data_IF_507241974721
#
_entry.id   IF_507241974721
#
_cell.length_a   1.000
_cell.length_b   1.000
_cell.length_c   1.000
_cell.angle_alpha   90.00
_cell.angle_beta   90.00
_cell.angle_gamma   90.00
#
_symmetry.space_group_name_H-M   'P 1'
#
loop_
_entity.id
_entity.type
_entity.pdbx_description
1 polymer ?
#
# COMPACT_ATOMS: atom_id res chain seq x y z
N UNK A 1 4.03 -11.82 7.70
CA UNK A 1 3.00 -11.93 6.71
C UNK A 1 2.65 -12.95 5.43
N UNK A 2 2.12 -13.22 4.76
CA UNK A 2 1.69 -14.26 3.90
C UNK A 2 2.86 -14.77 3.56
N UNK A 3 3.25 -15.99 3.12
CA UNK A 3 4.58 -16.73 2.33
C UNK A 3 3.59 -16.47 0.49
N UNK A 4 3.81 -15.98 0.24
CA UNK A 4 3.38 -15.87 -1.49
C UNK A 4 4.61 -17.10 -2.02
N UNK A 5 5.68 -17.73 -1.65
CA UNK A 5 6.43 -18.44 -2.48
C UNK A 5 5.88 -19.79 -3.12
N UNK A 6 4.98 -19.97 -2.57
CA UNK A 6 4.00 -21.46 -3.10
C UNK A 6 3.33 -21.25 -4.23
N UNK A 7 2.49 -19.65 -4.71
CA UNK A 7 1.78 -19.04 -5.74
C UNK A 7 3.11 -18.61 -6.95
N UNK A 8 3.97 -17.92 -6.46
CA UNK A 8 5.06 -17.89 -7.16
C UNK A 8 5.60 -18.74 -8.07
N UNK A 9 6.11 -19.80 -7.32
CA UNK A 9 5.91 -21.15 -7.82
C UNK A 9 4.92 -22.34 -8.72
N UNK A 10 4.23 -21.66 -8.41
CA UNK A 10 2.84 -22.33 -9.22
C UNK A 10 2.20 -23.61 -8.66
N UNK A 11 2.54 -23.73 -7.68
CA UNK A 11 2.11 -25.15 -6.85
C UNK A 11 0.43 -24.67 -6.11
N UNK A 12 0.31 -23.30 -5.83
CA UNK A 12 -1.16 -22.65 -4.85
C UNK A 12 -1.10 -21.68 -6.12
N UNK A 13 -2.85 -21.77 -6.20
CA UNK A 13 -3.49 -20.24 -6.62
C UNK A 13 -3.85 -19.20 -5.86
N UNK A 14 -4.13 -17.86 -5.77
CA UNK A 14 -4.64 -17.16 -4.58
C UNK A 14 -5.48 -17.76 -3.82
N UNK A 15 -6.47 -18.27 -4.71
CA UNK A 15 -7.71 -18.69 -4.06
C UNK A 15 -7.20 -19.96 -2.60
N UNK A 16 -6.42 -20.95 -2.81
CA UNK A 16 -5.83 -22.14 -2.46
C UNK A 16 -5.10 -21.22 -1.18
N UNK A 17 -4.41 -20.68 -1.45
CA UNK A 17 -3.60 -19.69 -0.60
C UNK A 17 -4.19 -19.06 0.87
N UNK A 18 -5.64 -18.16 0.26
CA UNK A 18 -6.52 -17.38 1.11
C UNK A 18 -7.96 -18.02 1.53
N UNK A 19 -7.95 -19.30 0.81
CA UNK A 19 -9.49 -20.08 1.04
C UNK A 19 -9.45 -20.05 2.79
N UNK A 20 -8.47 -20.04 3.75
CA UNK A 20 -8.40 -20.62 4.82
C UNK A 20 -8.64 -19.06 6.02
N UNK A 21 -8.54 -17.92 5.71
CA UNK A 21 -8.40 -16.12 6.11
C UNK A 21 -9.25 -16.45 6.48
N UNK A 22 -9.64 -15.67 8.07
CA UNK A 22 -10.52 -15.52 8.45
C UNK A 22 -10.33 -13.54 8.79
N UNK A 23 -11.77 -13.07 8.94
CA UNK A 23 -11.37 -11.99 9.29
C UNK A 23 -10.22 -11.26 10.45
N UNK A 24 -10.07 -12.28 11.45
CA UNK A 24 -9.05 -11.54 12.40
C UNK A 24 -7.77 -11.86 11.84
N UNK A 25 -7.40 -12.82 11.04
CA UNK A 25 -6.39 -12.96 10.22
C UNK A 25 -5.96 -11.96 9.27
N UNK A 26 -6.97 -11.10 8.47
CA UNK A 26 -7.37 -10.16 7.64
C UNK A 26 -6.29 -8.76 8.56
N UNK A 27 -6.95 -8.63 9.54
CA UNK A 27 -6.88 -7.54 10.98
C UNK A 27 -5.40 -8.04 10.79
N UNK A 28 -4.90 -9.31 11.77
CA UNK A 28 -3.42 -9.33 11.96
C UNK A 28 -2.52 -9.11 11.15
N UNK A 29 -2.90 -9.59 9.70
CA UNK A 29 -2.00 -9.55 8.10
C UNK A 29 -2.05 -7.47 8.24
N UNK A 30 -3.23 -7.45 8.21
CA UNK A 30 -3.10 -5.66 8.33
C UNK A 30 -1.78 -4.68 9.10
N UNK A 31 -1.97 -5.09 10.34
CA UNK A 31 -1.37 -4.64 11.43
C UNK A 31 0.23 -5.24 10.73
N UNK A 32 0.71 -6.45 10.60
CA UNK A 32 1.88 -7.07 10.32
C UNK A 32 2.26 -6.04 9.15
N UNK A 33 1.46 -5.69 8.10
CA UNK A 33 2.10 -4.56 6.95
C UNK A 33 2.41 -3.05 7.76
N UNK A 34 1.18 -2.62 8.66
CA UNK A 34 1.63 -1.52 8.87
C UNK A 34 3.10 -1.51 10.09
N UNK A 35 3.09 -2.52 11.14
CA UNK A 35 4.16 -2.82 11.69
C UNK A 35 5.57 -2.52 10.85
N UNK A 36 5.67 -3.44 10.22
CA UNK A 36 6.67 -3.53 8.88
C UNK A 36 6.95 -1.99 8.38
N UNK A 37 5.90 -1.37 7.81
CA UNK A 37 6.45 -0.09 7.30
C UNK A 37 6.64 0.71 8.22
N UNK A 38 6.22 0.83 9.95
CA UNK A 38 6.65 2.07 10.53
C UNK A 38 8.37 1.53 11.21
N UNK A 39 8.58 0.28 11.02
CA UNK A 39 9.49 -0.68 11.39
C UNK A 39 10.85 -0.01 10.49
N UNK A 40 10.18 0.49 8.94
CA UNK A 40 11.20 0.59 8.10
C UNK A 40 11.44 2.28 7.93
N UNK A 41 10.67 2.85 8.87
CA UNK A 41 10.62 4.19 8.75
C UNK A 41 11.55 5.01 9.81
N UNK A 42 11.65 4.27 10.92
CA UNK A 42 11.90 4.14 12.10
C UNK A 42 12.89 5.67 12.35
N UNK A 43 13.31 5.18 11.91
CA UNK A 43 15.06 6.32 12.30
C UNK A 43 15.12 6.96 10.77
N UNK A 44 13.44 7.40 9.75
CA UNK A 44 14.08 8.28 9.16
C UNK A 44 13.31 10.08 9.42
N UNK A 45 14.24 10.99 8.54
CA UNK A 45 14.03 12.04 9.30
C UNK A 45 13.52 13.08 7.71
N UNK A 46 12.79 14.03 8.05
CA UNK A 46 12.19 14.93 7.42
C UNK A 46 12.68 15.08 5.82
N UNK A 47 14.12 14.99 5.58
CA UNK A 47 14.94 15.32 5.05
C UNK A 47 14.73 13.57 3.35
N UNK A 48 15.06 12.53 4.51
CA UNK A 48 14.79 11.15 4.15
C UNK A 48 12.98 11.22 2.75
N UNK A 49 12.44 12.06 3.60
CA UNK A 49 11.13 12.01 3.08
C UNK A 49 10.93 12.25 1.42
N UNK A 50 11.86 13.47 1.75
CA UNK A 50 11.44 14.19 -0.29
C UNK A 50 13.01 13.95 -0.88
N UNK A 51 13.69 13.15 -0.25
CA UNK A 51 15.27 12.72 -0.89
C UNK A 51 14.67 11.91 -2.27
N UNK A 52 15.26 12.20 -3.59
CA UNK A 52 14.47 11.52 -4.95
C UNK A 52 15.47 10.53 -5.26
N UNK A 53 15.37 9.51 -4.91
CA UNK A 53 16.72 8.94 -5.36
C UNK A 53 16.87 8.78 -6.95
N UNK A 54 17.80 7.94 -7.54
CA UNK A 54 18.42 7.69 -8.99
C UNK A 54 17.98 6.50 -9.19
N UNK A 55 17.06 6.45 -9.93
CA UNK A 55 16.48 5.20 -10.41
C UNK A 55 16.49 5.05 -12.04
N UNK A 56 17.28 5.29 -13.12
CA UNK A 56 17.14 4.84 -13.94
C UNK A 56 16.12 3.68 -15.19
N UNK A 57 15.96 3.14 -14.09
CA UNK A 57 14.95 2.05 -14.52
C UNK A 57 13.03 2.52 -13.90
N UNK A 58 13.27 3.53 -13.27
CA UNK A 58 11.94 4.34 -13.07
C UNK A 58 10.57 4.62 -14.78
N UNK A 59 9.73 4.05 -14.24
CA UNK A 59 8.62 3.92 -15.43
C UNK A 59 7.85 3.13 -14.76
N UNK A 60 6.93 4.66 -14.57
CA UNK A 60 5.19 3.88 -14.27
C UNK A 60 4.27 4.46 -15.56
N UNK A 61 4.51 3.60 -16.15
CA UNK A 61 3.79 3.31 -17.57
C UNK A 61 2.02 3.89 -17.18
N UNK A 62 2.04 4.02 -16.09
CA UNK A 62 0.27 4.56 -15.83
C UNK A 62 0.16 6.39 -15.12
N UNK A 63 1.80 6.53 -14.83
CA UNK A 63 1.85 7.92 -14.65
C UNK A 63 1.54 8.96 -15.64
N UNK A 64 1.35 10.26 -15.23
CA UNK A 64 1.28 11.42 -16.30
C UNK A 64 2.86 11.74 -16.57
N UNK A 65 2.66 12.00 -17.96
CA UNK A 65 3.94 12.35 -18.77
C UNK A 65 5.16 13.25 -17.90
N UNK A 66 5.15 14.07 -16.96
CA UNK A 66 5.92 14.56 -16.08
C UNK A 66 5.97 13.26 -14.87
N UNK A 67 5.94 12.30 -15.10
CA UNK A 67 6.19 11.57 -13.52
C UNK A 67 6.30 9.87 -13.79
N UNK A 68 5.83 9.57 -15.06
CA UNK A 68 6.19 8.17 -15.70
C UNK A 68 7.87 8.14 -15.45
N UNK A 69 8.85 8.55 -15.73
CA UNK A 69 10.21 8.61 -15.57
C UNK A 69 10.94 8.94 -14.37
N UNK A 70 9.93 9.33 -12.90
CA UNK A 70 10.61 9.84 -11.65
C UNK A 70 10.61 8.75 -10.95
N UNK A 71 11.68 8.71 -10.42
CA UNK A 71 11.95 7.81 -9.02
C UNK A 71 11.16 8.19 -8.10
N UNK A 72 10.66 7.45 -7.28
CA UNK A 72 9.49 7.98 -6.24
C UNK A 72 10.34 7.96 -4.84
N UNK A 73 9.84 9.43 -4.24
CA UNK A 73 10.46 9.67 -2.93
C UNK A 73 10.04 8.58 -1.72
N UNK A 74 10.46 8.42 -0.28
CA UNK A 74 9.61 8.41 0.40
C UNK A 74 8.15 8.05 1.08
N UNK A 75 7.89 9.90 0.41
CA UNK A 75 6.99 10.18 1.09
C UNK A 75 5.33 9.76 -0.32
N UNK A 76 6.39 9.44 -1.81
CA UNK A 76 5.42 9.09 -2.55
C UNK A 76 4.58 7.62 -1.98
N UNK A 77 6.07 6.75 -2.30
CA UNK A 77 6.17 5.45 -1.89
C UNK A 77 4.96 4.68 -0.89
N UNK A 78 4.50 5.77 0.08
CA UNK A 78 4.04 5.69 1.69
C UNK A 78 2.50 6.06 1.17
N UNK A 79 2.23 7.06 0.32
CA UNK A 79 1.28 7.34 0.33
C UNK A 79 0.44 6.67 -1.07
N UNK A 80 1.04 6.02 -1.56
CA UNK A 80 0.78 5.13 -2.88
C UNK A 80 0.09 3.32 -2.52
N UNK A 81 1.01 2.97 -1.46
CA UNK A 81 1.18 1.71 -0.56
C UNK A 81 -0.69 1.75 0.01
N UNK A 82 -0.41 2.82 0.84
CA UNK A 82 -1.72 2.94 1.83
C UNK A 82 -3.00 3.39 0.99
N UNK A 83 -3.00 4.16 -0.08
CA UNK A 83 -4.28 4.49 -1.48
C UNK A 83 -4.80 2.71 -1.99
N UNK A 84 -3.34 2.17 -2.14
CA UNK A 84 -3.49 1.01 -2.89
C UNK A 84 -3.99 -0.30 -2.01
N UNK A 85 -3.83 -0.47 -0.41
CA UNK A 85 -4.37 -1.08 0.20
C UNK A 85 -5.63 -0.88 0.58
N UNK A 86 -6.03 0.88 1.08
CA UNK A 86 -7.35 1.09 1.54
C UNK A 86 -8.10 0.79 -0.09
N UNK A 87 -8.14 1.07 -1.40
CA UNK A 87 -8.93 0.63 -2.16
C UNK A 87 -9.28 -0.92 -2.07
N UNK A 88 -8.17 -1.76 -2.05
CA UNK A 88 -8.24 -3.32 -1.47
C UNK A 88 -9.31 -3.23 -0.65
N UNK A 89 -8.84 -2.62 0.66
CA UNK A 89 -10.06 -3.51 1.42
C UNK A 89 -11.61 -2.61 1.22
N UNK A 90 -11.95 -1.57 0.53
CA UNK A 90 -13.25 -1.14 0.44
C UNK A 90 -14.13 -2.07 -1.23
N UNK A 91 -13.01 -2.61 -1.95
CA UNK A 91 -13.27 -3.56 -2.94
C UNK A 91 -13.83 -4.60 -2.18
N UNK A 92 -13.08 -5.07 -1.35
CA UNK A 92 -13.21 -6.30 -0.38
C UNK A 92 -14.68 -6.53 0.22
N UNK A 93 -14.95 -5.10 0.84
CA UNK A 93 -16.29 -5.27 1.38
C UNK A 93 -17.66 -5.25 0.29
N UNK A 94 -17.04 -4.07 -1.07
CA UNK A 94 -18.14 -4.33 -2.09
C UNK A 94 -18.49 -6.15 -2.53
N UNK A 95 -17.36 -6.32 -2.84
CA UNK A 95 -17.58 -8.11 -3.26
C UNK A 95 -18.17 -8.75 -2.00
N UNK A 96 -17.73 -8.52 -0.55
CA UNK A 96 -18.20 -9.47 0.37
C UNK A 96 -19.91 -9.42 0.47
N UNK A 97 -20.14 -8.21 -0.07
CA UNK A 97 -21.93 -8.25 0.22
C UNK A 97 -22.68 -8.39 -1.41
N UNK A 98 -21.71 -9.51 -2.25
CA UNK A 98 -22.21 -9.60 -3.44
C UNK A 98 -22.36 -8.42 -4.15
N UNK A 99 -22.05 -7.16 -4.38
CA UNK A 99 -22.09 -6.30 -5.68
C UNK A 99 -21.00 -6.19 -6.26
N UNK A 100 -21.34 -5.91 -7.54
CA UNK A 100 -19.87 -5.64 -8.58
C UNK A 100 -18.88 -4.83 -8.24
N UNK A 101 -17.92 -5.10 -8.57
CA UNK A 101 -16.75 -3.24 -8.22
C UNK A 101 -16.93 -2.70 -9.89
N UNK A 102 -17.03 -1.72 -9.90
CA UNK A 102 -16.94 -0.99 -11.23
C UNK A 102 -16.07 -0.15 -11.08
N UNK A 103 -14.83 0.05 -11.93
CA UNK A 103 -14.09 1.50 -11.77
C UNK A 103 -12.71 1.55 -10.77
N UNK A 104 -12.22 2.68 -10.75
CA UNK A 104 -11.24 3.11 -9.63
C UNK A 104 -11.44 3.39 -8.35
N UNK A 105 -12.20 3.05 -7.19
CA UNK A 105 -12.42 3.74 -6.05
C UNK A 105 -11.07 4.27 -5.29
N UNK A 106 -10.02 4.58 -5.22
CA UNK A 106 -8.74 5.03 -5.07
C UNK A 106 -8.53 6.48 -4.35
N UNK A 107 -8.16 6.90 -3.63
CA UNK A 107 -7.83 8.37 -3.18
C UNK A 107 -6.64 8.11 -3.12
N UNK A 108 -6.09 8.96 -3.18
CA UNK A 108 -4.67 9.05 -3.33
C UNK A 108 -4.19 10.68 -2.54
N UNK A 109 -3.56 10.87 -1.33
CA UNK A 109 -3.47 11.75 -0.78
C UNK A 109 -1.69 12.16 -1.75
N UNK A 110 -1.87 13.77 -2.19
CA UNK A 110 -1.43 14.33 -3.27
C UNK A 110 0.17 14.18 -2.66
N UNK A 111 1.06 13.18 -3.17
CA UNK A 111 2.69 13.19 -2.76
C UNK A 111 3.51 13.98 -2.56
N UNK A 112 3.56 15.56 -3.50
CA UNK A 112 4.00 16.66 -3.86
C UNK A 112 3.86 17.35 -1.93
N UNK A 113 2.83 16.92 -1.31
CA UNK A 113 2.34 17.79 -0.46
C UNK A 113 2.95 17.34 1.17
N UNK A 114 3.76 16.31 1.11
CA UNK A 114 3.94 15.12 2.18
C UNK A 114 5.17 15.33 2.05
N UNK A 115 6.14 16.09 2.94
CA UNK A 115 7.52 16.38 3.63
C UNK A 115 7.70 15.78 4.96
N UNK A 116 7.43 15.59 5.79
CA UNK A 116 7.46 15.05 7.01
C UNK A 116 7.36 13.80 7.38
N UNK A 117 8.02 12.99 8.21
CA UNK A 117 8.04 11.44 8.95
C UNK A 117 6.78 11.73 9.95
N UNK A 118 6.38 12.82 10.21
CA UNK A 118 5.19 13.11 11.19
C UNK A 118 3.55 12.78 10.05
N UNK A 119 3.99 13.27 9.12
CA UNK A 119 3.20 13.21 7.94
C UNK A 119 2.77 11.73 7.81
N UNK A 120 3.75 11.25 7.43
CA UNK A 120 3.98 9.20 6.78
C UNK A 120 3.62 8.64 8.13
N UNK A 121 3.62 9.08 9.02
CA UNK A 121 3.38 8.34 10.45
C UNK A 121 1.02 8.55 10.57
N UNK A 122 1.48 9.59 10.16
CA UNK A 122 0.16 9.57 10.12
C UNK A 122 -0.93 9.43 9.35
N UNK A 123 -0.17 9.06 8.19
CA UNK A 123 -0.92 8.29 6.65
C UNK A 123 -1.05 7.21 7.09
N UNK A 124 -0.17 6.31 7.71
CA UNK A 124 0.11 4.99 8.27
C UNK A 124 -0.79 4.71 8.83
N UNK A 125 -1.04 5.68 10.42
CA UNK A 125 -2.24 5.25 11.14
C UNK A 125 -3.50 5.33 10.72
N UNK A 126 -3.59 6.41 9.78
CA UNK A 126 -5.07 6.58 8.97
C UNK A 126 -5.29 5.43 8.02
N UNK A 127 -4.74 4.79 7.10
CA UNK A 127 -4.78 3.89 6.80
C UNK A 127 -5.30 2.18 7.27
N UNK A 128 -4.22 2.26 8.92
CA UNK A 128 -4.34 1.05 9.69
C UNK A 128 -5.93 1.09 10.20
N UNK A 129 -6.85 2.68 10.50
CA UNK A 129 -7.85 2.39 11.01
C UNK A 129 -9.11 2.03 9.93
N UNK A 130 -8.59 2.48 8.86
CA UNK A 130 -9.97 2.34 7.50
C UNK A 130 -9.92 0.71 7.11
N UNK A 131 -8.48 0.49 7.14
CA UNK A 131 -8.87 -1.26 6.87
C UNK A 131 -9.04 -2.11 7.87
N UNK A 132 -9.05 -1.76 9.46
CA UNK A 132 -9.91 -2.89 10.06
C UNK A 132 -11.32 -2.06 10.55
N UNK A 133 -11.74 -1.26 9.70
CA UNK A 133 -13.05 -1.04 10.24
C UNK A 133 -14.26 -2.68 9.74
#
# INVERSE_FOLDING_TARGET
MLDFAPVRDGKLSFTDLTHNLTKTDLYRLTDEMIDTMQAIIADAKDEDVDFVPQDPAANDTFGIDEEKDLAWTLGHVIVHATASSEESAALAVTLARGLPVDGRSRYEVPWRTVHTVAQLRQRLAESHRMRRA
#
